data_IF_166182083912
#
_entry.id   IF_166182083912
#
_cell.length_a   1.000
_cell.length_b   1.000
_cell.length_c   1.000
_cell.angle_alpha   90.00
_cell.angle_beta   90.00
_cell.angle_gamma   90.00
#
_symmetry.space_group_name_H-M   'P 1'
#
loop_
_entity.id
_entity.type
_entity.pdbx_description
1 polymer ?
#
# COMPACT_ATOMS: atom_id res chain seq x y z
N UNK A 1 -36.80 7.19 -8.70
CA UNK A 1 -36.47 7.61 -6.97
C UNK A 1 -35.78 5.91 -6.77
N UNK A 2 -36.68 4.71 -7.04
CA UNK A 2 -35.86 3.49 -7.11
C UNK A 2 -34.28 3.57 -6.73
N UNK A 3 -33.87 3.87 -7.92
CA UNK A 3 -32.69 3.71 -8.52
C UNK A 3 -31.62 4.92 -7.84
N UNK A 4 -31.78 6.32 -7.07
CA UNK A 4 -31.01 6.94 -6.08
C UNK A 4 -30.85 5.98 -4.99
N UNK A 5 -31.98 5.83 -4.53
CA UNK A 5 -31.84 4.73 -3.32
C UNK A 5 -31.04 3.21 -3.05
N UNK A 6 -30.66 2.78 -4.27
CA UNK A 6 -29.39 1.66 -4.86
C UNK A 6 -28.13 2.27 -5.18
N UNK A 7 -28.40 3.33 -5.33
CA UNK A 7 -26.75 4.14 -5.33
C UNK A 7 -26.61 4.64 -4.05
N UNK A 8 -27.54 4.80 -2.87
CA UNK A 8 -26.88 5.31 -1.93
C UNK A 8 -26.89 4.04 -1.12
N UNK A 9 -27.41 2.90 -1.10
CA UNK A 9 -26.77 1.61 -0.22
C UNK A 9 -25.61 0.79 -0.90
N UNK A 10 -24.99 1.69 -2.29
CA UNK A 10 -23.91 0.88 -2.68
C UNK A 10 -23.33 1.59 -2.40
N UNK A 11 -23.04 2.74 -2.03
CA UNK A 11 -22.14 4.02 -1.31
C UNK A 11 -22.09 3.57 -0.35
N UNK A 12 -22.97 3.27 0.72
CA UNK A 12 -23.06 3.16 1.91
C UNK A 12 -22.27 1.71 2.55
N UNK A 13 -22.11 0.93 1.61
CA UNK A 13 -21.89 -0.32 1.66
C UNK A 13 -20.00 -0.33 1.54
N UNK A 14 -19.94 0.58 0.15
CA UNK A 14 -18.96 0.84 0.04
C UNK A 14 -17.92 1.22 1.53
N UNK A 15 -18.37 2.25 1.41
CA UNK A 15 -17.84 3.69 2.90
C UNK A 15 -17.43 2.29 4.17
N UNK A 16 -18.24 1.18 4.59
CA UNK A 16 -18.31 0.51 5.60
C UNK A 16 -17.24 -0.65 5.01
N UNK A 17 -16.63 -1.37 3.87
CA UNK A 17 -15.93 -1.80 2.95
C UNK A 17 -15.16 -1.26 3.13
N UNK A 18 -14.56 -0.14 3.06
CA UNK A 18 -13.46 0.50 3.02
C UNK A 18 -12.99 0.66 4.60
N UNK A 19 -13.77 1.16 5.44
CA UNK A 19 -13.13 1.21 7.21
C UNK A 19 -12.82 -0.16 7.58
N UNK A 20 -13.63 -0.97 7.07
CA UNK A 20 -13.50 -2.29 7.41
C UNK A 20 -12.02 -3.09 7.32
N UNK A 21 -11.42 -2.64 5.86
CA UNK A 21 -10.94 -2.98 4.86
C UNK A 21 -9.01 -2.14 5.79
N UNK A 22 -9.51 -0.73 6.53
CA UNK A 22 -8.14 -0.07 7.38
C UNK A 22 -8.21 -1.22 8.27
N UNK A 23 -9.24 -1.24 8.82
CA UNK A 23 -9.20 -1.72 10.27
C UNK A 23 -8.63 -3.20 10.09
N UNK A 24 -8.41 -3.79 8.90
CA UNK A 24 -7.99 -5.12 8.79
C UNK A 24 -6.97 -4.99 8.53
N UNK A 25 -6.26 -4.01 7.37
CA UNK A 25 -4.86 -3.76 7.25
C UNK A 25 -4.43 -3.38 8.90
N UNK A 26 -4.69 -2.25 9.37
CA UNK A 26 -3.67 -2.60 10.65
C UNK A 26 -3.76 -3.70 11.37
N UNK A 27 -5.00 -4.28 11.73
CA UNK A 27 -4.50 -5.98 12.31
C UNK A 27 -3.40 -6.53 11.87
N UNK A 28 -3.40 -6.98 10.19
CA UNK A 28 -3.33 -7.49 9.65
C UNK A 28 -1.22 -7.13 9.82
N UNK A 29 -1.33 -5.86 9.74
CA UNK A 29 0.26 -4.92 9.93
C UNK A 29 0.91 -4.96 11.69
N UNK A 30 -0.33 -5.47 12.60
CA UNK A 30 -0.13 -5.68 14.05
C UNK A 30 0.85 -7.01 13.95
N UNK A 31 0.10 -8.15 13.22
CA UNK A 31 0.09 -9.20 13.59
C UNK A 31 1.60 -9.72 12.34
N UNK A 32 1.96 -9.22 11.29
CA UNK A 32 2.86 -9.69 10.03
C UNK A 32 3.84 -8.34 10.71
N UNK A 33 3.42 -7.48 11.29
CA UNK A 33 4.85 -6.91 12.10
C UNK A 33 6.15 -7.57 12.57
N UNK A 34 5.38 -8.55 13.71
CA UNK A 34 6.01 -9.64 14.48
C UNK A 34 7.15 -10.45 13.70
N UNK A 35 6.61 -10.80 11.98
CA UNK A 35 7.23 -11.61 11.21
C UNK A 35 7.95 -10.64 10.46
N UNK A 36 8.13 -9.82 10.52
CA UNK A 36 8.54 -8.67 8.86
C UNK A 36 9.81 -7.59 9.67
N UNK A 37 9.73 -8.20 11.22
CA UNK A 37 10.69 -7.34 12.06
C UNK A 37 12.38 -8.52 12.00
N UNK A 38 11.88 -9.68 11.90
CA UNK A 38 12.82 -10.85 11.43
C UNK A 38 13.73 -10.76 10.16
N UNK A 39 13.07 -9.72 8.86
CA UNK A 39 13.57 -9.98 7.85
C UNK A 39 14.84 -9.06 7.39
N UNK A 40 15.61 -9.40 6.80
CA UNK A 40 16.83 -8.60 6.74
C UNK A 40 15.86 -6.85 6.48
N UNK A 41 16.82 -5.86 6.57
CA UNK A 41 16.36 -4.85 6.67
C UNK A 41 16.62 -3.78 4.91
N UNK A 42 17.44 -4.54 4.36
CA UNK A 42 17.64 -4.27 3.00
C UNK A 42 16.31 -4.62 2.40
N UNK A 43 15.77 -5.71 2.40
CA UNK A 43 14.47 -6.20 2.28
C UNK A 43 13.29 -5.57 1.95
N UNK A 44 13.12 -5.23 3.59
CA UNK A 44 11.91 -4.11 4.05
C UNK A 44 12.35 -3.36 5.01
N UNK A 45 11.66 -2.21 5.14
CA UNK A 45 12.52 -1.26 5.82
C UNK A 45 11.06 -0.83 6.35
N UNK A 46 10.82 -1.47 7.73
CA UNK A 46 9.24 -0.70 8.09
C UNK A 46 9.79 -0.01 9.14
N UNK A 47 9.01 1.42 9.03
CA UNK A 47 9.03 2.63 9.75
C UNK A 47 7.09 3.14 10.64
N UNK A 48 7.91 2.80 11.80
CA UNK A 48 6.93 2.81 12.89
C UNK A 48 7.04 4.31 13.38
N UNK A 49 5.72 5.04 13.24
CA UNK A 49 6.19 6.13 14.15
C UNK A 49 4.71 6.76 14.24
N UNK A 50 4.39 6.93 15.61
CA UNK A 50 2.83 7.51 16.21
C UNK A 50 1.91 6.94 15.49
N UNK A 51 1.60 5.90 15.73
CA UNK A 51 0.01 4.81 15.05
C UNK A 51 0.86 4.70 13.32
N UNK A 52 1.51 5.34 12.67
CA UNK A 52 2.16 4.88 11.07
C UNK A 52 2.69 4.14 11.03
N UNK A 53 2.81 3.02 10.59
CA UNK A 53 3.32 2.23 9.98
C UNK A 53 3.73 2.13 8.77
N UNK A 54 4.95 2.55 8.28
CA UNK A 54 4.89 2.58 6.30
C UNK A 54 5.98 1.46 6.08
N UNK A 55 5.47 0.81 5.96
CA UNK A 55 6.71 -0.85 4.90
C UNK A 55 6.89 -0.19 3.85
N UNK A 56 8.21 -0.20 3.40
CA UNK A 56 8.87 0.12 2.68
C UNK A 56 9.80 -0.66 1.99
N UNK A 57 10.35 -0.97 0.61
CA UNK A 57 11.43 -1.98 0.53
C UNK A 57 12.25 -1.20 -0.41
N UNK A 58 13.18 -1.21 0.18
CA UNK A 58 14.58 0.23 -0.12
C UNK A 58 15.19 -0.80 -1.55
N UNK A 59 14.97 -1.83 -1.60
CA UNK A 59 15.47 -2.77 -2.99
C UNK A 59 14.73 -2.31 -4.34
N UNK A 60 13.01 -2.15 -3.78
CA UNK A 60 11.94 -2.19 -5.14
C UNK A 60 12.21 -0.42 -5.26
N UNK A 61 12.71 0.39 -4.71
CA UNK A 61 12.44 1.75 -5.29
C UNK A 61 14.12 2.27 -5.57
N UNK A 62 15.05 0.89 -5.78
CA UNK A 62 16.08 1.18 -6.50
C UNK A 62 15.75 0.51 -7.68
N UNK A 63 14.91 -0.66 -7.52
CA UNK A 63 14.71 -0.81 -8.98
C UNK A 63 13.82 -0.34 -9.82
N UNK A 64 13.12 0.39 -9.06
CA UNK A 64 11.87 1.20 -9.36
C UNK A 64 12.73 2.58 -10.25
N UNK A 65 13.71 3.27 -9.85
CA UNK A 65 14.80 4.02 -10.27
C UNK A 65 15.64 3.91 -11.41
N UNK A 66 15.90 2.73 -11.46
CA UNK A 66 16.85 1.66 -12.74
C UNK A 66 15.48 1.89 -13.66
N UNK A 67 14.75 1.46 -13.83
CA UNK A 67 13.31 0.98 -14.61
C UNK A 67 13.22 2.27 -15.21
N UNK A 68 12.98 3.79 -14.34
CA UNK A 68 12.80 4.89 -15.08
C UNK A 68 13.84 5.40 -15.59
N UNK A 69 15.23 5.33 -14.96
CA UNK A 69 16.38 5.82 -15.98
C UNK A 69 16.39 5.23 -17.08
N UNK A 70 15.93 3.43 -17.41
CA UNK A 70 16.31 3.03 -18.36
C UNK A 70 15.01 3.22 -19.31
N UNK A 71 13.57 3.49 -18.77
CA UNK A 71 12.63 3.61 -19.98
C UNK A 71 13.01 5.45 -20.46
N UNK A 72 13.44 6.50 -19.35
CA UNK A 72 13.95 7.90 -20.36
C UNK A 72 15.17 7.40 -20.99
N UNK A 73 16.06 6.67 -21.07
CA UNK A 73 16.94 6.17 -22.17
C UNK A 73 16.43 6.08 -23.46
N UNK A 74 15.36 4.79 -23.34
CA UNK A 74 14.86 4.54 -24.40
C UNK A 74 13.98 5.13 -25.27
N UNK A 75 13.11 6.01 -24.19
CA UNK A 75 12.69 7.05 -24.98
C UNK A 75 12.97 8.40 -25.51
N UNK A 76 14.31 8.98 -24.94
CA UNK A 76 15.35 9.91 -25.79
C UNK A 76 16.14 8.99 -27.00
N UNK A 77 16.20 7.92 -27.02
CA UNK A 77 16.87 7.19 -28.42
C UNK A 77 15.96 6.61 -29.36
N UNK A 78 14.87 7.21 -29.30
CA UNK A 78 14.05 7.06 -29.98
C UNK A 78 12.92 8.70 -31.00
#
# INVERSE_FOLDING_TARGET
MKSLIFLGLILIFLGLTLVILTYLIDYLNKVSLKSLKKLPKFLIYVYEKDELTFITSPILIIIGLVYIVWFLFKLYNK
#
